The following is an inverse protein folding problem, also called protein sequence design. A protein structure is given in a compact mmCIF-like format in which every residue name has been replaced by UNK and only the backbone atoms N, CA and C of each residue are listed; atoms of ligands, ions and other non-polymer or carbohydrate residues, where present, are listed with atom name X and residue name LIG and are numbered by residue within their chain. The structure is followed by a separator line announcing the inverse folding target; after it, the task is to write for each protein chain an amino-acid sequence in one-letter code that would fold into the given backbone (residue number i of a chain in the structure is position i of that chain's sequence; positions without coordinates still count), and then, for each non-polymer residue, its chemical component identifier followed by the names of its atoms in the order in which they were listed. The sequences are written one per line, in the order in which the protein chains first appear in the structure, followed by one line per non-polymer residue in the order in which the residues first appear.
data_IF_821235888867
#
_entry.id   IF_821235888867
#
_cell.length_a   1.000
_cell.length_b   1.000
_cell.length_c   1.000
_cell.angle_alpha   90.00
_cell.angle_beta   90.00
_cell.angle_gamma   90.00
#
_symmetry.space_group_name_H-M   'P 1'
#
loop_
_entity.id
_entity.type
_entity.pdbx_description
1 polymer ?
#
# COMPACT_ATOMS: atom_id res chain seq x y z
N UNK A 1 4.55 -20.26 -13.51
CA UNK A 1 4.60 -18.67 -13.38
C UNK A 1 4.41 -18.60 -11.62
N UNK A 2 5.32 -18.38 -10.65
CA UNK A 2 5.09 -18.26 -9.46
C UNK A 2 5.14 -17.34 -9.30
N UNK A 3 3.63 -16.62 -9.47
CA UNK A 3 3.53 -15.15 -9.54
C UNK A 3 3.23 -14.31 -8.00
N UNK A 4 3.53 -15.32 -7.19
CA UNK A 4 3.13 -14.81 -5.27
C UNK A 4 4.48 -15.45 -4.48
N UNK A 5 5.19 -14.10 -4.18
CA UNK A 5 6.31 -13.80 -3.26
C UNK A 5 5.55 -13.87 -2.00
N UNK A 6 5.97 -14.72 -0.63
CA UNK A 6 4.80 -14.59 0.33
C UNK A 6 6.50 -14.03 1.25
N UNK A 7 6.44 -13.07 2.03
CA UNK A 7 8.06 -13.13 3.04
C UNK A 7 7.10 -12.51 4.76
N UNK A 8 7.87 -12.88 5.29
CA UNK A 8 7.96 -12.83 7.01
C UNK A 8 8.76 -12.04 7.14
N UNK A 9 8.42 -10.78 7.79
CA UNK A 9 9.37 -9.56 8.36
C UNK A 9 10.25 -10.39 9.60
N UNK A 10 11.67 -10.19 9.75
CA UNK A 10 12.50 -10.92 10.62
C UNK A 10 12.40 -10.02 12.00
N UNK A 11 12.47 -11.05 12.68
CA UNK A 11 12.63 -10.48 14.17
C UNK A 11 13.74 -10.03 14.58
N UNK A 12 14.02 -9.21 15.39
CA UNK A 12 15.24 -8.23 15.68
C UNK A 12 16.81 -8.63 15.41
N UNK A 13 17.43 -7.76 14.13
CA UNK A 13 18.49 -8.11 14.68
C UNK A 13 18.75 -6.23 14.80
N UNK A 14 20.20 -5.98 15.40
CA UNK A 14 20.82 -4.82 15.37
C UNK A 14 21.31 -4.66 14.31
N UNK A 15 21.63 -4.79 13.42
CA UNK A 15 22.38 -3.87 12.38
C UNK A 15 20.79 -4.04 11.22
N UNK A 16 21.20 -3.31 10.52
CA UNK A 16 20.30 -3.18 8.81
C UNK A 16 18.02 -2.24 9.20
N UNK A 17 18.70 -1.18 10.76
CA UNK A 17 17.61 -0.58 11.21
C UNK A 17 16.90 0.29 9.70
N UNK A 18 15.64 -0.18 9.13
CA UNK A 18 15.16 1.30 8.25
C UNK A 18 14.73 1.97 8.90
N UNK A 19 13.56 1.57 9.87
CA UNK A 19 12.84 2.96 10.57
C UNK A 19 12.94 2.43 11.89
N UNK A 20 12.59 3.82 13.57
CA UNK A 20 12.39 3.43 14.17
C UNK A 20 11.29 4.41 15.16
N UNK A 21 10.29 4.74 15.80
CA UNK A 21 9.86 5.62 16.19
C UNK A 21 10.19 6.34 17.24
N UNK A 22 10.72 5.85 18.10
CA UNK A 22 10.92 6.32 19.24
C UNK A 22 12.17 5.14 20.18
N UNK A 23 13.08 5.95 21.40
CA UNK A 23 13.51 5.09 21.98
C UNK A 23 13.49 3.69 22.49
N UNK A 24 11.98 3.39 22.93
CA UNK A 24 11.11 2.47 23.58
C UNK A 24 10.20 1.73 22.10
N UNK A 25 9.69 2.39 21.18
CA UNK A 25 9.27 2.28 20.20
C UNK A 25 9.50 1.44 18.94
N UNK A 26 8.29 0.83 18.10
CA UNK A 26 8.34 0.08 17.23
C UNK A 26 9.92 0.04 16.49
N UNK A 27 10.72 -0.86 16.07
CA UNK A 27 11.55 -0.80 14.46
C UNK A 27 11.15 -1.56 13.35
N UNK A 28 11.66 -1.09 12.52
CA UNK A 28 11.58 -2.01 11.30
C UNK A 28 13.55 -2.11 10.82
N UNK A 29 13.45 -3.07 10.84
CA UNK A 29 14.84 -3.50 10.23
C UNK A 29 15.00 -4.48 9.27
N UNK A 30 13.45 -4.59 8.33
CA UNK A 30 13.83 -4.96 6.85
C UNK A 30 12.53 -4.42 6.15
N UNK A 31 12.67 -4.53 4.66
CA UNK A 31 11.63 -4.09 3.82
C UNK A 31 11.66 -5.46 3.11
N UNK A 32 10.62 -5.79 2.84
CA UNK A 32 10.24 -6.90 1.52
C UNK A 32 10.67 -5.81 0.29
N UNK A 33 10.70 -6.89 -0.77
CA UNK A 33 11.01 -5.76 -1.93
C UNK A 33 10.20 -6.10 -3.04
N UNK A 34 9.96 -5.09 -3.67
CA UNK A 34 8.67 -5.02 -4.28
C UNK A 34 9.42 -5.40 -6.39
N UNK A 35 9.28 -6.71 -6.35
CA UNK A 35 9.91 -7.16 -7.28
C UNK A 35 8.97 -7.23 -8.61
N UNK A 36 9.45 -6.77 -9.66
CA UNK A 36 8.50 -6.76 -11.30
C UNK A 36 7.49 -7.63 -11.45
N UNK A 37 6.33 -7.50 -12.15
CA UNK A 37 5.46 -8.48 -12.63
C UNK A 37 5.07 -9.43 -11.38
N UNK A 38 5.12 -9.43 -10.05
CA UNK A 38 5.00 -9.86 -8.88
C UNK A 38 4.12 -9.47 -7.94
N UNK A 39 2.85 -10.23 -7.34
CA UNK A 39 2.35 -10.00 -6.16
C UNK A 39 3.69 -10.01 -4.80
N UNK A 40 3.30 -9.48 -3.83
CA UNK A 40 4.70 -9.34 -2.75
C UNK A 40 3.51 -9.67 -1.64
N UNK A 41 3.00 -10.73 -1.62
CA UNK A 41 2.45 -11.06 0.61
C UNK A 41 3.33 -10.93 1.54
N UNK A 42 2.66 -9.96 2.40
CA UNK A 42 3.33 -9.84 3.52
C UNK A 42 2.57 -10.40 4.70
N UNK A 43 2.78 -11.22 5.33
CA UNK A 43 2.34 -12.19 6.20
C UNK A 43 2.94 -12.34 7.75
N UNK A 44 2.38 -11.93 8.90
CA UNK A 44 2.84 -11.80 10.12
C UNK A 44 1.23 -11.39 11.22
N UNK A 45 1.55 -11.58 12.54
CA UNK A 45 0.81 -10.61 13.54
C UNK A 45 0.59 -9.52 13.15
N UNK A 46 -0.39 -8.84 14.22
CA UNK A 46 -0.32 -7.67 14.21
C UNK A 46 0.89 -6.61 15.13
N UNK A 47 0.92 -5.83 15.05
CA UNK A 47 2.24 -4.71 15.47
C UNK A 47 3.70 -5.68 14.75
N UNK A 48 3.74 -6.46 13.57
CA UNK A 48 4.89 -6.72 13.64
C UNK A 48 5.53 -5.40 12.13
N UNK A 49 4.75 -4.19 12.04
CA UNK A 49 5.21 -3.25 11.24
C UNK A 49 4.75 -3.40 9.90
N UNK A 50 3.80 -4.38 9.28
CA UNK A 50 3.52 -4.64 7.94
C UNK A 50 2.53 -2.99 7.46
N UNK A 51 2.01 -2.23 8.11
CA UNK A 51 1.94 -1.24 7.58
C UNK A 51 2.97 0.23 7.95
N UNK A 52 4.01 -0.08 8.35
CA UNK A 52 5.45 0.68 8.29
C UNK A 52 5.78 0.51 7.21
N UNK A 53 5.93 -0.92 7.34
CA UNK A 53 6.90 -1.31 5.86
C UNK A 53 6.25 -0.53 4.78
N UNK A 54 4.69 -0.61 4.47
CA UNK A 54 3.80 0.18 3.70
C UNK A 54 4.09 1.36 3.43
N UNK A 55 3.88 1.92 4.12
CA UNK A 55 4.24 3.16 4.41
C UNK A 55 5.67 3.78 3.94
N UNK A 56 6.95 3.28 4.06
CA UNK A 56 8.28 3.37 3.62
C UNK A 56 8.26 3.23 2.47
N UNK A 57 7.78 1.83 2.10
CA UNK A 57 7.51 1.76 0.39
C UNK A 57 7.01 2.79 -0.05
N UNK A 58 5.36 3.16 0.53
CA UNK A 58 4.75 4.06 -0.34
C UNK A 58 5.29 5.46 -0.18
N UNK A 59 6.42 5.89 0.50
CA UNK A 59 6.58 7.29 0.67
C UNK A 59 6.39 7.92 1.29
N UNK A 60 5.01 7.65 2.38
CA UNK A 60 4.22 7.63 3.00
C UNK A 60 4.68 8.43 4.34
N UNK A 61 6.13 7.71 4.75
CA UNK A 61 7.11 8.11 6.27
C UNK A 61 8.57 7.90 5.07
N UNK A 62 9.60 8.56 5.77
CA UNK A 62 10.57 8.67 4.90
C UNK A 62 11.54 8.02 6.39
N UNK A 63 12.40 6.88 6.00
CA UNK A 63 12.88 5.98 6.79
C UNK A 63 13.91 6.87 7.02
N UNK A 64 14.28 6.30 8.26
CA UNK A 64 15.11 7.19 9.27
C UNK A 64 16.73 6.61 10.05
N UNK A 65 16.71 5.25 9.56
CA UNK A 65 17.77 4.10 9.62
C UNK A 65 17.88 4.03 11.49
N UNK A 66 17.00 4.82 12.12
CA UNK A 66 17.12 4.05 13.28
C UNK A 66 17.06 5.24 14.53
N UNK A 67 17.79 6.33 13.43
CA UNK A 67 18.13 7.76 14.14
C UNK A 67 16.86 8.58 14.16
N UNK A 68 15.73 8.72 15.89
CA UNK A 68 14.28 9.20 15.82
C UNK A 68 14.27 10.29 16.65
N UNK A 69 15.56 11.14 16.97
CA UNK A 69 16.09 12.33 17.37
C UNK A 69 15.98 13.53 16.34
N UNK A 70 16.62 12.99 15.50
CA UNK A 70 17.23 13.86 14.43
C UNK A 70 15.82 13.64 12.74
N UNK A 71 16.19 14.88 11.79
CA UNK A 71 15.54 14.85 10.79
C UNK A 71 15.64 13.71 9.82
N UNK A 72 14.80 12.92 9.65
CA UNK A 72 14.25 11.70 8.15
C UNK A 72 15.74 12.06 7.68
N UNK A 73 16.68 11.26 7.34
CA UNK A 73 17.73 11.50 6.71
C UNK A 73 17.28 11.74 4.89
N UNK A 74 18.80 12.13 4.45
CA UNK A 74 18.06 12.64 2.77
C UNK A 74 17.79 10.69 2.50
N UNK A 75 17.60 11.23 1.07
CA UNK A 75 17.06 9.97 -0.09
C UNK A 75 18.29 9.60 0.03
N UNK A 76 19.61 10.02 -0.85
CA UNK A 76 20.46 9.45 -0.75
C UNK A 76 21.04 8.53 0.32
N UNK A 77 21.33 9.69 1.66
CA UNK A 77 21.37 7.91 2.73
C UNK A 77 20.76 7.30 3.37
N UNK A 78 19.74 7.29 2.64
CA UNK A 78 19.17 6.25 2.64
C UNK A 78 19.47 4.89 1.84
N UNK A 79 19.40 5.33 0.49
CA UNK A 79 19.91 4.31 -0.72
C UNK A 79 21.39 3.83 -0.17
N UNK A 80 22.29 4.96 0.36
CA UNK A 80 23.78 4.54 0.65
C UNK A 80 23.42 3.51 1.64
N UNK A 81 22.69 3.55 2.81
CA UNK A 81 22.52 2.17 3.68
C UNK A 81 22.09 1.23 3.31
N UNK A 82 21.25 1.08 2.34
CA UNK A 82 20.84 -0.49 1.77
C UNK A 82 21.51 -1.28 0.95
N UNK A 83 21.59 -2.58 1.47
CA UNK A 83 22.76 -3.59 0.23
C UNK A 83 22.44 -3.44 -1.39
N UNK A 84 22.97 -3.49 -2.09
CA UNK A 84 23.26 -3.26 -3.47
C UNK A 84 22.04 -4.22 -4.05
N UNK A 85 20.62 -4.20 -4.38
CA UNK A 85 20.05 -5.53 -5.02
C UNK A 85 18.58 -4.37 -5.15
N UNK A 86 17.53 -5.40 -5.98
CA UNK A 86 16.34 -4.42 -6.38
C UNK A 86 15.91 -3.57 -5.38
N UNK A 87 16.03 -3.46 -4.14
CA UNK A 87 15.42 -2.74 -3.23
C UNK A 87 15.78 -1.44 -3.18
N UNK A 88 17.23 -1.26 -3.05
CA UNK A 88 17.51 0.07 -3.26
C UNK A 88 17.48 0.58 -4.91
N UNK A 89 17.26 -0.26 -5.66
CA UNK A 89 17.12 0.05 -7.15
C UNK A 89 15.74 0.90 -6.63
N UNK A 90 14.78 0.22 -6.31
CA UNK A 90 13.73 1.20 -6.32
C UNK A 90 13.39 2.43 -5.39
N UNK A 91 14.19 2.58 -4.40
CA UNK A 91 14.44 3.91 -3.31
C UNK A 91 14.98 4.35 -4.80
N UNK A 92 16.37 4.18 -5.30
CA UNK A 92 16.54 5.27 -5.81
C UNK A 92 15.42 5.72 -7.05
N UNK A 93 14.99 5.11 -7.82
CA UNK A 93 14.00 5.08 -8.88
C UNK A 93 12.82 6.04 -8.24
N UNK A 94 12.39 5.58 -7.42
CA UNK A 94 11.64 6.54 -6.19
C UNK A 94 11.92 8.31 -5.80
N UNK A 95 13.37 7.81 -5.34
CA UNK A 95 13.81 9.32 -5.11
C UNK A 95 13.88 10.07 -6.09
N UNK A 96 13.91 9.82 -7.64
CA UNK A 96 13.65 10.37 -8.59
C UNK A 96 12.43 10.80 -9.55
N UNK A 97 11.26 10.32 -9.34
CA UNK A 97 9.75 10.12 -9.85
C UNK A 97 9.85 9.43 -10.31
N UNK A 98 10.14 8.66 -10.90
CA UNK A 98 10.25 7.39 -11.52
C UNK A 98 9.29 6.24 -11.19
N UNK A 99 9.05 6.51 -10.42
CA UNK A 99 8.00 5.40 -9.94
C UNK A 99 6.51 5.62 -9.38
N UNK A 100 5.46 5.41 -9.53
CA UNK A 100 3.94 5.45 -9.09
C UNK A 100 3.95 4.92 -8.33
N UNK A 101 3.21 5.46 -7.36
CA UNK A 101 2.41 4.60 -6.05
C UNK A 101 1.34 4.38 -6.13
N UNK A 102 0.16 3.72 -6.12
CA UNK A 102 -1.26 3.82 -5.83
C UNK A 102 -1.51 2.78 -4.25
N UNK A 103 -1.74 3.68 -3.46
CA UNK A 103 -2.12 2.95 -2.05
C UNK A 103 -3.92 2.88 -1.41
N UNK A 104 -3.98 1.41 -1.39
CA UNK A 104 -5.40 1.22 -0.98
C UNK A 104 -5.65 2.04 0.47
N UNK A 105 -6.40 2.84 0.73
CA UNK A 105 -7.19 3.69 2.11
C UNK A 105 -7.08 2.36 2.96
N UNK A 106 -6.51 2.15 4.31
CA UNK A 106 -6.50 1.27 5.08
C UNK A 106 -8.04 1.43 5.72
N UNK A 107 -8.33 2.67 6.09
CA UNK A 107 -9.58 3.29 7.02
C UNK A 107 -10.84 3.46 5.80
N UNK A 108 -11.01 2.17 5.34
CA UNK A 108 -12.52 2.67 4.46
C UNK A 108 -13.54 2.97 5.06
N UNK A 109 -14.01 2.84 6.28
CA UNK A 109 -15.14 3.00 7.22
C UNK A 109 -14.92 4.54 6.70
N UNK A 110 -13.62 5.42 6.92
CA UNK A 110 -13.63 6.71 6.59
C UNK A 110 -14.37 7.57 5.43
N UNK A 111 -14.05 6.68 4.47
CA UNK A 111 -14.44 7.56 3.14
C UNK A 111 -15.86 8.30 2.89
N UNK A 112 -16.90 7.58 3.59
CA UNK A 112 -18.37 8.26 3.58
C UNK A 112 -18.35 9.61 4.12
N UNK A 113 -17.56 9.45 5.15
CA UNK A 113 -17.20 10.94 5.65
C UNK A 113 -16.51 12.26 5.24
N UNK A 114 -15.52 11.85 4.37
CA UNK A 114 -14.43 12.57 3.32
C UNK A 114 -15.11 12.68 1.86
N UNK A 115 -15.86 11.74 1.49
CA UNK A 115 -15.89 11.99 0.29
C UNK A 115 -17.65 11.54 -0.03
N UNK A 116 -17.92 12.41 -1.10
CA UNK A 116 -19.17 12.58 -1.30
C UNK A 116 -19.85 12.36 -3.57
N UNK A 117 -20.38 11.78 -3.45
CA UNK A 117 -20.90 11.67 -4.75
C UNK A 117 -21.47 9.99 -4.94
N UNK A 118 -22.07 9.56 -6.23
CA UNK A 118 -21.77 8.65 -6.45
C UNK A 118 -21.06 7.57 -6.66
N UNK A 119 -21.13 6.49 -6.71
CA UNK A 119 -19.52 5.05 -7.30
C UNK A 119 -19.34 5.46 -8.14
N UNK A 120 -19.89 5.81 -9.29
CA UNK A 120 -19.66 5.83 -10.81
C UNK A 120 -19.13 7.21 -10.94
N UNK A 121 -19.60 8.08 -10.32
CA UNK A 121 -18.68 9.34 -10.63
C UNK A 121 -17.21 9.79 -9.84
N UNK A 122 -16.99 8.72 -9.03
CA UNK A 122 -15.92 8.89 -8.05
C UNK A 122 -14.88 7.65 -8.78
N UNK A 123 -15.45 7.02 -9.37
CA UNK A 123 -14.39 6.13 -9.71
C UNK A 123 -13.47 6.16 -11.22
N UNK A 124 -14.74 7.08 -12.12
CA UNK A 124 -15.04 7.85 -13.52
C UNK A 124 -13.42 8.90 -13.06
N UNK A 125 -13.11 9.46 -12.42
CA UNK A 125 -12.41 10.69 -11.90
C UNK A 125 -10.86 9.98 -11.77
N UNK A 126 -10.65 8.70 -11.16
CA UNK A 126 -9.91 8.03 -10.96
C UNK A 126 -8.96 7.37 -12.14
N UNK A 127 -10.26 6.96 -13.00
CA UNK A 127 -9.80 6.11 -14.50
C UNK A 127 -9.00 6.20 -15.28
N UNK A 128 -7.50 6.19 -14.72
CA UNK A 128 -6.31 6.83 -15.46
C UNK A 128 -6.18 5.87 -16.81
N UNK A 129 -6.86 4.90 -15.90
CA UNK A 129 -6.38 2.88 -17.08
C UNK A 129 -7.12 2.90 -17.92
N UNK A 130 -8.87 3.35 -17.98
CA UNK A 130 -9.85 3.08 -18.91
C UNK A 130 -10.50 1.90 -19.09
N UNK A 131 -9.90 1.20 -17.94
CA UNK A 131 -10.44 -0.16 -17.17
C UNK A 131 -12.02 0.15 -16.51
N UNK A 132 -12.89 0.76 -15.79
CA UNK A 132 -13.67 1.05 -15.15
C UNK A 132 -14.72 0.12 -15.47
N UNK A 133 -14.87 -0.40 -16.80
CA UNK A 133 -16.21 -1.65 -17.14
C UNK A 133 -15.69 -2.81 -16.33
N UNK A 134 -14.44 -3.22 -16.91
CA UNK A 134 -13.68 -4.60 -16.54
C UNK A 134 -13.66 -4.48 -15.15
N UNK A 135 -12.94 -3.50 -14.21
CA UNK A 135 -12.60 -3.86 -12.81
C UNK A 135 -14.30 -3.54 -12.08
N UNK A 136 -14.92 -2.71 -12.36
CA UNK A 136 -16.81 -2.71 -11.68
C UNK A 136 -17.45 -4.21 -11.80
N UNK A 137 -17.34 -4.75 -13.01
CA UNK A 137 -17.58 -6.28 -13.40
C UNK A 137 -16.52 -6.98 -12.09
N UNK A 138 -15.40 -6.58 -12.22
CA UNK A 138 -14.47 -8.26 -11.50
C UNK A 138 -14.73 -8.09 -10.26
N UNK A 139 -14.85 -6.84 -9.99
CA UNK A 139 -15.00 -6.84 -8.62
C UNK A 139 -16.84 -6.78 -8.02
N UNK A 140 -17.43 -7.00 -8.89
CA UNK A 140 -18.73 -6.96 -8.39
C UNK A 140 -19.28 -6.06 -7.93
N UNK A 141 -19.00 -4.76 -8.40
CA UNK A 141 -19.38 -3.45 -7.86
C UNK A 141 -20.51 -2.80 -8.96
N UNK A 142 -20.85 -3.83 -10.12
CA UNK A 142 -21.36 -2.91 -11.13
C UNK A 142 -22.69 -2.45 -11.03
N UNK A 143 -23.29 -3.12 -10.11
CA UNK A 143 -24.96 -2.44 -9.08
C UNK A 143 -24.62 -1.43 -8.61
N UNK A 144 -23.98 -1.35 -8.19
CA UNK A 144 -23.54 -0.25 -6.82
C UNK A 144 -23.26 1.17 -7.25
N UNK A 145 -23.03 1.52 -8.93
CA UNK A 145 -22.78 2.39 -9.33
C UNK A 145 -23.26 3.83 -9.24
N UNK A 146 -25.16 3.65 -9.17
CA UNK A 146 -25.61 4.46 -8.84
C UNK A 146 -25.82 5.15 -7.27
N UNK A 147 -25.56 4.55 -6.45
CA UNK A 147 -25.62 4.76 -5.32
C UNK A 147 -24.42 5.55 -4.38
N UNK A 148 -24.78 6.07 -3.22
CA UNK A 148 -23.67 7.49 -2.71
C UNK A 148 -23.21 6.21 -1.91
N UNK A 149 -21.41 6.97 -2.10
CA UNK A 149 -20.32 6.24 -0.38
C UNK A 149 -21.33 5.96 0.48
N UNK A 150 -21.82 6.99 0.93
CA UNK A 150 -22.66 6.87 2.26
C UNK A 150 -23.58 5.66 2.20
N UNK A 151 -24.27 4.80 1.51
CA UNK A 151 -25.15 4.18 1.29
C UNK A 151 -24.30 2.63 1.09
N UNK A 152 -22.91 2.51 1.06
CA UNK A 152 -22.21 1.09 0.83
C UNK A 152 -22.09 0.31 2.41
N UNK A 153 -22.35 -0.84 2.41
CA UNK A 153 -22.01 -1.69 3.58
C UNK A 153 -20.08 -1.51 3.31
N UNK A 154 -19.80 -2.09 4.65
CA UNK A 154 -17.89 -2.25 4.40
C UNK A 154 -17.68 -3.03 3.85
N UNK A 155 -17.36 -3.99 3.48
CA UNK A 155 -17.60 -4.97 1.71
C UNK A 155 -17.54 -4.11 0.72
N UNK A 156 -18.13 -3.42 0.72
CA UNK A 156 -18.85 -2.65 -0.98
C UNK A 156 -17.82 -1.45 -0.57
N UNK A 157 -17.66 -0.90 0.27
CA UNK A 157 -17.34 0.29 0.64
C UNK A 157 -14.71 -0.30 0.24
N UNK A 158 -15.10 -1.32 0.58
CA UNK A 158 -13.81 -2.54 0.54
C UNK A 158 -13.56 -2.38 -1.23
N UNK A 159 -14.65 -3.13 -1.71
CA UNK A 159 -14.16 -3.33 -2.94
C UNK A 159 -14.41 -2.23 -4.27
N UNK A 160 -15.17 -0.94 -3.58
CA UNK A 160 -15.13 0.25 -4.13
C UNK A 160 -13.82 0.64 -3.82
N UNK A 161 -12.80 0.56 -2.96
CA UNK A 161 -11.83 1.12 -2.62
C UNK A 161 -10.42 0.61 -3.35
N UNK A 162 -10.80 -0.77 -3.72
CA UNK A 162 -9.36 -1.33 -4.11
C UNK A 162 -9.77 -1.70 -5.93
N UNK A 163 -11.08 -1.03 -6.64
CA UNK A 163 -11.80 -0.70 -8.00
C UNK A 163 -10.60 0.85 -7.90
N UNK A 164 -10.99 1.88 -7.04
CA UNK A 164 -10.31 3.29 -6.69
C UNK A 164 -8.53 2.95 -7.16
N UNK A 165 -8.20 1.96 -6.27
CA UNK A 165 -6.80 1.56 -6.40
C UNK A 165 -6.19 1.31 -7.83
N UNK A 166 -7.05 0.54 -8.28
CA UNK A 166 -6.51 -0.27 -9.28
C UNK A 166 -6.64 0.42 -10.53
N UNK A 167 -8.02 1.31 -10.60
CA UNK A 167 -7.75 2.05 -11.98
C UNK A 167 -7.01 3.26 -12.16
N UNK A 168 -5.99 3.42 -10.80
CA UNK A 168 -4.96 4.99 -11.19
C UNK A 168 -4.31 3.92 -11.85
N UNK A 169 -3.36 4.90 -12.95
CA UNK A 169 -1.87 4.35 -14.16
C UNK A 169 -1.47 4.76 -12.71
N UNK A 170 -0.53 3.31 -11.69
CA UNK A 170 0.88 3.66 -10.73
C UNK A 170 1.85 1.80 -11.73
N UNK A 171 3.16 1.99 -11.24
CA UNK A 171 4.19 1.06 -11.38
C UNK A 171 4.14 0.09 -10.01
N UNK A 172 3.16 0.36 -9.27
CA UNK A 172 3.47 -0.60 -7.87
C UNK A 172 2.04 -0.36 -7.06
N UNK A 173 1.30 -0.91 -7.08
CA UNK A 173 -0.08 -1.04 -6.00
C UNK A 173 0.23 -1.43 -4.58
N UNK A 174 -0.22 -1.17 -3.71
CA UNK A 174 -0.34 -1.17 -2.00
C UNK A 174 -1.63 -1.66 -1.91
N UNK A 175 -1.60 -2.94 -1.39
CA UNK A 175 -3.06 -3.21 -0.80
C UNK A 175 -3.08 -3.48 0.90
N UNK A 176 -3.55 -2.98 1.89
CA UNK A 176 -3.29 -2.72 3.24
C UNK A 176 -4.79 -3.64 3.33
N UNK A 177 -4.73 -4.93 4.24
CA UNK A 177 -5.75 -5.53 4.66
C UNK A 177 -6.96 -5.65 4.12
N UNK A 178 -6.34 -5.78 2.42
CA UNK A 178 -7.54 -5.84 1.16
C UNK A 178 -8.82 -6.93 1.68
N UNK A 179 -9.12 -8.01 2.73
CA UNK A 179 -9.80 -8.47 2.94
C UNK A 179 -10.85 -8.35 4.10
N UNK A 180 -10.23 -7.35 4.88
CA UNK A 180 -11.18 -6.46 5.60
C UNK A 180 -12.35 -6.30 5.22
N UNK A 181 -13.08 -6.53 6.17
CA UNK A 181 -14.75 -6.44 5.87
C UNK A 181 -15.69 -7.23 4.73
N UNK A 182 -14.25 -8.12 4.14
CA UNK A 182 -15.31 -9.26 2.76
C UNK A 182 -15.59 -10.60 4.14
N UNK A 183 -16.63 -10.92 3.18
CA UNK A 183 -17.09 -12.15 3.87
C UNK A 183 -16.36 -13.53 3.32
N UNK A 184 -16.43 -14.58 4.31
CA UNK A 184 -15.71 -15.85 3.61
C UNK A 184 -15.97 -15.81 2.06
N UNK A 185 -17.01 -15.79 1.81
CA UNK A 185 -16.54 -16.62 0.00
C UNK A 185 -16.56 -15.45 -0.93
N UNK A 186 -15.61 -13.71 -0.20
CA UNK A 186 -15.26 -12.58 -1.25
C UNK A 186 -13.94 -12.82 -1.02
N UNK A 187 -13.45 -13.24 0.12
CA UNK A 187 -11.87 -13.18 0.71
C UNK A 187 -10.85 -14.09 -0.74
#
# INVERSE_FOLDING_TARGET
HDALIIEQLPSELETDMIHRYSLNGFRLFRLPTPTKESVVGILGPNGMGKSTAFNALSGRITPNLGDWLDQAPDWNNIIDALPKGELRDFFASFRDGGIKVALKPQNVDRLPKRVQGTVEGLLRKVDERKMFDEMTEALGISHLLERTVQQLSGGELQRMAICATILREADVYFFDEPSSYLDIHER
#
